data_IF_186300003542
#
_entry.id   IF_186300003542
#
_cell.length_a   1.000
_cell.length_b   1.000
_cell.length_c   1.000
_cell.angle_alpha   90.00
_cell.angle_beta   90.00
_cell.angle_gamma   90.00
#
_symmetry.space_group_name_H-M   'P 1'
#
loop_
_entity.id
_entity.type
_entity.pdbx_description
1 polymer ?
#
# COMPACT_ATOMS: atom_id res chain seq x y z
N UNK A 1 -2.73 0.12 29.60
CA UNK A 1 -2.81 0.59 28.15
C UNK A 1 -1.98 0.08 27.71
N UNK A 2 -1.92 -0.78 26.40
CA UNK A 2 -0.76 -1.24 25.78
C UNK A 2 -0.27 -0.02 24.84
N UNK A 3 1.70 -0.40 24.77
CA UNK A 3 2.11 0.76 24.48
C UNK A 3 1.71 1.42 23.21
N UNK A 4 1.45 0.37 22.05
CA UNK A 4 0.90 0.63 21.03
C UNK A 4 -0.56 1.28 21.02
N UNK A 5 -1.13 1.23 22.24
CA UNK A 5 -2.43 2.17 22.13
C UNK A 5 -2.33 3.56 22.82
N UNK A 6 -1.09 3.85 23.71
CA UNK A 6 -1.19 4.97 24.21
C UNK A 6 0.00 5.51 22.91
N UNK A 7 0.83 4.87 22.09
CA UNK A 7 1.48 5.93 20.78
C UNK A 7 0.25 6.28 19.95
N UNK A 8 -0.44 5.62 19.21
CA UNK A 8 -1.66 5.79 18.85
C UNK A 8 -2.86 6.82 19.19
N UNK A 9 -2.61 6.95 20.37
CA UNK A 9 -3.08 8.00 21.04
C UNK A 9 -2.71 9.68 20.96
N UNK A 10 -1.60 9.11 21.71
CA UNK A 10 -0.61 10.31 21.59
C UNK A 10 -0.43 10.91 20.16
N UNK A 11 -0.81 10.27 19.32
CA UNK A 11 -0.57 10.86 17.88
C UNK A 11 -1.81 11.26 17.10
N UNK A 12 -2.85 11.19 18.08
CA UNK A 12 -4.11 11.88 17.57
C UNK A 12 -4.79 10.38 16.34
N UNK A 13 -4.31 9.15 16.56
CA UNK A 13 -4.38 7.92 15.53
C UNK A 13 -5.21 6.73 15.67
N UNK A 14 -5.78 6.07 15.13
CA UNK A 14 -6.30 4.87 15.74
C UNK A 14 -5.10 3.40 15.46
N UNK A 15 -5.21 2.53 16.12
CA UNK A 15 -4.07 1.84 16.07
C UNK A 15 -3.91 1.50 14.47
N UNK A 16 -4.65 0.76 13.53
CA UNK A 16 -4.25 0.94 12.49
C UNK A 16 -3.88 2.04 11.10
N UNK A 17 -4.03 3.29 11.66
CA UNK A 17 -3.38 4.48 11.26
C UNK A 17 -2.06 4.02 11.59
N UNK A 18 -1.62 4.18 13.13
CA UNK A 18 -0.77 4.30 13.49
C UNK A 18 0.37 2.74 12.81
N UNK A 19 -0.14 2.23 12.40
CA UNK A 19 0.62 0.79 11.49
C UNK A 19 1.14 1.29 10.43
N UNK A 20 -0.34 1.67 9.64
CA UNK A 20 -0.17 2.39 8.40
C UNK A 20 0.83 3.53 8.24
N UNK A 21 0.98 4.08 9.26
CA UNK A 21 2.26 4.78 9.60
C UNK A 21 3.32 4.85 9.65
N UNK A 22 3.78 3.82 10.38
CA UNK A 22 5.06 2.81 10.96
C UNK A 22 5.36 2.39 9.55
N UNK A 23 4.52 1.30 8.89
CA UNK A 23 4.95 0.71 7.65
C UNK A 23 5.53 1.44 6.83
N UNK A 24 4.87 2.67 6.30
CA UNK A 24 5.66 3.79 5.34
C UNK A 24 6.54 4.10 5.84
N UNK A 25 6.99 4.72 7.06
CA UNK A 25 8.10 4.73 7.46
C UNK A 25 9.09 4.25 7.44
N UNK A 26 9.10 2.81 7.30
CA UNK A 26 9.96 1.30 7.52
C UNK A 26 10.35 1.42 5.94
N UNK A 27 8.67 1.41 5.08
CA UNK A 27 9.36 0.72 3.25
C UNK A 27 10.31 2.30 3.02
N UNK A 28 10.02 3.82 2.80
CA UNK A 28 10.17 4.79 2.56
C UNK A 28 10.54 5.84 3.46
N UNK A 29 10.74 6.13 4.63
CA UNK A 29 10.78 7.05 5.60
C UNK A 29 9.70 8.05 5.96
N UNK A 30 10.14 9.13 5.53
CA UNK A 30 9.24 10.75 5.55
C UNK A 30 8.64 10.84 4.35
N UNK A 31 9.13 10.74 3.63
CA UNK A 31 8.77 11.11 2.02
C UNK A 31 7.58 9.77 1.33
N UNK A 32 7.66 8.21 2.17
CA UNK A 32 6.63 7.40 2.14
C UNK A 32 5.47 8.11 3.28
N UNK A 33 5.82 8.55 4.47
CA UNK A 33 4.90 9.20 5.06
C UNK A 33 3.73 10.25 4.44
N UNK A 34 5.03 11.13 4.05
CA UNK A 34 3.91 12.32 3.33
C UNK A 34 3.06 11.74 2.16
N UNK A 35 3.26 10.88 1.39
CA UNK A 35 2.44 10.10 0.43
C UNK A 35 1.10 9.61 1.00
N UNK A 36 1.42 8.87 2.51
CA UNK A 36 0.44 8.24 2.80
C UNK A 36 -0.87 9.11 3.56
N UNK A 37 -0.41 10.74 3.54
CA UNK A 37 -1.19 11.51 4.40
C UNK A 37 -1.27 12.49 3.86
N UNK A 38 -1.11 12.72 2.27
CA UNK A 38 -1.06 13.80 1.34
C UNK A 38 -2.38 13.41 0.09
N UNK A 39 -3.88 12.41 0.56
CA UNK A 39 -4.62 12.00 -0.36
C UNK A 39 -5.04 13.04 -1.74
N UNK A 40 -4.60 14.69 -0.89
CA UNK A 40 -5.85 15.35 -1.68
C UNK A 40 -4.92 16.76 -2.28
N UNK A 41 -3.82 15.88 -2.93
CA UNK A 41 -3.12 16.74 -3.70
C UNK A 41 -3.44 16.22 -5.41
N UNK A 42 -4.00 17.70 -5.66
CA UNK A 42 -4.07 17.56 -7.47
C UNK A 42 -2.95 16.64 -8.52
N UNK A 43 -3.76 15.90 -9.15
CA UNK A 43 -2.65 14.94 -9.56
C UNK A 43 -2.26 15.35 -11.09
N UNK A 44 -0.70 14.80 -11.11
CA UNK A 44 0.33 15.40 -12.31
C UNK A 44 -0.34 15.30 -13.13
N UNK A 45 -0.69 15.57 -14.17
CA UNK A 45 -0.94 15.71 -15.98
C UNK A 45 0.63 14.65 -15.95
N UNK A 46 1.81 14.84 -15.80
CA UNK A 46 2.87 13.99 -16.37
C UNK A 46 2.65 12.43 -15.63
N UNK A 47 2.40 12.63 -14.08
CA UNK A 47 2.13 11.42 -13.76
C UNK A 47 0.89 10.06 -13.95
N UNK A 48 -0.08 11.22 -14.54
CA UNK A 48 -1.17 11.19 -15.53
C UNK A 48 -0.64 9.72 -16.67
N UNK A 49 -0.26 10.84 -17.92
CA UNK A 49 0.39 9.79 -18.73
C UNK A 49 1.11 8.95 -18.97
N UNK A 50 2.15 9.19 -17.55
CA UNK A 50 2.85 7.75 -17.02
C UNK A 50 2.32 6.51 -16.75
N UNK A 51 1.06 6.83 -15.92
CA UNK A 51 0.43 5.60 -15.47
C UNK A 51 -0.58 4.78 -16.62
N UNK A 52 -1.21 5.77 -17.69
CA UNK A 52 -2.03 5.23 -19.17
C UNK A 52 -0.76 4.57 -19.40
N UNK A 53 0.48 5.29 -19.92
CA UNK A 53 1.60 4.47 -20.54
C UNK A 53 1.81 2.94 -19.61
N UNK A 54 2.32 2.97 -18.35
CA UNK A 54 2.69 1.24 -17.93
C UNK A 54 1.48 0.66 -17.96
N UNK A 55 0.10 1.08 -18.20
CA UNK A 55 -1.17 0.32 -18.16
C UNK A 55 -1.21 -0.40 -19.33
N UNK A 56 -0.61 -0.48 -20.30
CA UNK A 56 -0.68 -0.75 -21.51
C UNK A 56 -0.09 -1.73 -21.72
N UNK A 57 1.03 -1.96 -21.11
CA UNK A 57 1.80 -3.61 -20.70
C UNK A 57 1.21 -4.63 -19.21
N UNK A 58 0.72 -3.91 -18.57
CA UNK A 58 0.00 -4.18 -17.21
C UNK A 58 -1.58 -4.62 -17.17
N UNK A 59 -2.35 -4.80 -18.11
CA UNK A 59 -3.03 -5.32 -18.65
C UNK A 59 -4.15 -5.22 -19.05
N UNK A 60 -5.39 -5.74 -19.53
CA UNK A 60 -6.37 -5.72 -21.03
C UNK A 60 -7.70 -4.73 -20.24
N UNK A 61 -7.40 -3.73 -19.54
CA UNK A 61 -8.55 -3.02 -19.07
C UNK A 61 -8.27 -1.59 -19.37
N UNK A 62 -9.18 -0.26 -18.75
CA UNK A 62 -8.80 1.20 -19.05
C UNK A 62 -7.71 1.45 -17.83
N UNK A 63 -6.87 2.26 -18.00
CA UNK A 63 -6.17 2.86 -17.02
C UNK A 63 -6.92 3.59 -15.90
N UNK A 64 -5.87 3.24 -14.74
CA UNK A 64 -6.69 3.84 -13.55
C UNK A 64 -6.65 5.28 -13.56
N UNK A 65 -7.80 6.05 -13.26
CA UNK A 65 -8.32 7.56 -13.06
C UNK A 65 -7.53 7.92 -11.65
N UNK A 66 -6.91 9.43 -12.03
CA UNK A 66 -6.43 9.20 -10.40
C UNK A 66 -7.54 10.17 -9.49
N UNK A 67 -7.07 9.85 -8.52
CA UNK A 67 -8.04 10.66 -7.12
C UNK A 67 -7.17 11.03 -6.26
N UNK A 68 -6.45 12.19 -6.56
CA UNK A 68 -5.97 13.27 -5.88
C UNK A 68 -4.42 12.48 -5.96
N UNK A 69 -3.54 12.26 -5.39
CA UNK A 69 -2.53 11.57 -5.78
C UNK A 69 -2.58 9.83 -5.62
N UNK A 70 -3.86 9.36 -6.16
CA UNK A 70 -4.30 7.92 -5.95
C UNK A 70 -4.46 7.25 -7.48
N UNK A 71 -3.79 6.62 -7.85
CA UNK A 71 -4.39 5.50 -9.06
C UNK A 71 -4.32 4.74 -8.68
N UNK A 72 -5.94 3.94 -8.57
CA UNK A 72 -6.62 2.48 -7.65
C UNK A 72 -6.79 2.04 -9.03
N UNK A 73 -6.29 1.19 -9.35
CA UNK A 73 -6.58 -0.36 -9.96
C UNK A 73 -7.78 -1.29 -9.28
N UNK A 74 -8.61 -0.83 -10.50
CA UNK A 74 -9.94 -2.32 -9.84
C UNK A 74 -9.86 -3.70 -10.30
N UNK A 75 -10.15 -3.93 -9.46
CA UNK A 75 -10.45 -5.92 -9.23
C UNK A 75 -8.61 -6.39 -9.07
N UNK A 76 -8.05 -5.50 -9.09
CA UNK A 76 -6.48 -5.90 -8.84
C UNK A 76 -5.85 -5.79 -7.25
N UNK A 77 -6.66 -5.28 -6.45
CA UNK A 77 -6.23 -4.98 -4.92
C UNK A 77 -5.16 -4.06 -5.39
N UNK A 78 -4.86 -3.65 -6.11
CA UNK A 78 -3.16 -2.10 -6.30
C UNK A 78 -3.71 -1.07 -6.19
N UNK A 79 -3.05 0.07 -5.86
CA UNK A 79 -3.08 1.26 -5.53
C UNK A 79 -1.93 1.75 -5.93
N UNK A 80 -1.21 2.85 -6.50
CA UNK A 80 -0.27 4.04 -6.95
C UNK A 80 -0.16 4.63 -6.49
N UNK A 81 0.63 5.54 -5.63
CA UNK A 81 0.31 6.77 -5.21
C UNK A 81 2.21 7.72 -5.65
N UNK A 82 1.17 8.84 -5.80
CA UNK A 82 2.61 9.50 -6.47
C UNK A 82 2.95 10.70 -5.65
N UNK A 83 4.34 10.66 -4.91
CA UNK A 83 4.62 11.88 -4.33
C UNK A 83 6.42 12.59 -4.30
N UNK A 84 6.37 13.82 -4.73
CA UNK A 84 8.27 14.33 -4.82
C UNK A 84 8.31 13.19 -6.32
N UNK A 85 7.74 13.46 -7.83
CA UNK A 85 8.78 12.51 -8.31
C UNK A 85 8.81 10.94 -8.39
N UNK A 86 8.35 10.24 -7.33
CA UNK A 86 8.18 8.59 -6.98
C UNK A 86 6.85 8.59 -7.15
N UNK A 87 6.63 6.71 -7.39
CA UNK A 87 5.78 6.36 -7.66
C UNK A 87 5.53 5.23 -6.48
N UNK A 88 4.99 5.34 -5.52
CA UNK A 88 4.64 4.17 -4.18
C UNK A 88 3.51 3.43 -4.56
N UNK A 89 3.92 2.02 -4.45
CA UNK A 89 3.11 0.76 -4.46
C UNK A 89 2.63 0.49 -3.10
N UNK A 90 0.86 0.69 -3.41
CA UNK A 90 0.43 0.05 -2.42
C UNK A 90 -0.62 -1.36 -2.38
N UNK A 91 -0.96 -2.28 -1.48
CA UNK A 91 -1.90 -3.43 -1.85
C UNK A 91 -3.09 -2.80 -0.82
N UNK A 92 -4.15 -3.57 -1.18
CA UNK A 92 -5.38 -3.96 -0.47
C UNK A 92 -5.26 -4.93 0.56
N UNK A 93 -5.55 -4.91 1.80
CA UNK A 93 -5.27 -5.86 2.67
C UNK A 93 -6.27 -5.52 3.64
N UNK A 94 -6.97 -6.95 3.82
CA UNK A 94 -8.15 -6.19 5.17
C UNK A 94 -9.09 -5.29 4.70
N UNK A 95 -9.19 -4.53 3.30
CA UNK A 95 -10.18 -3.90 2.78
C UNK A 95 -9.54 -2.14 3.13
N UNK A 96 -8.34 -2.22 3.43
CA UNK A 96 -7.62 -0.85 3.48
C UNK A 96 -6.22 -1.25 2.84
N UNK A 97 -5.81 0.16 2.13
CA UNK A 97 -4.42 0.17 1.50
C UNK A 97 -2.97 0.49 2.12
N UNK A 98 -2.07 -0.63 2.35
CA UNK A 98 -1.08 -0.74 3.08
C UNK A 98 -0.01 -0.57 2.06
N UNK A 99 1.57 0.04 2.51
CA UNK A 99 2.37 -0.05 1.58
C UNK A 99 2.98 -1.38 0.94
N UNK A 100 2.90 -1.62 -0.10
CA UNK A 100 3.84 -2.86 -0.45
C UNK A 100 5.63 -2.89 -0.75
N UNK A 101 6.38 -1.40 -0.87
CA UNK A 101 7.21 -1.23 -0.88
C UNK A 101 8.00 -0.21 -1.29
N UNK A 102 9.47 -0.04 -1.24
CA UNK A 102 10.04 1.20 -1.41
C UNK A 102 9.08 1.82 -2.78
N UNK A 103 9.54 3.56 -3.05
CA UNK A 103 9.31 3.87 -4.09
C UNK A 103 9.78 3.61 -5.30
N UNK A 104 9.70 3.78 -6.34
CA UNK A 104 9.72 3.27 -7.80
C UNK A 104 10.06 4.58 -8.22
N UNK A 105 11.04 4.72 -9.52
CA UNK A 105 11.01 5.64 -10.47
C UNK A 105 10.32 5.51 -11.70
N UNK A 106 9.79 4.80 -12.17
CA UNK A 106 8.49 4.39 -12.85
C UNK A 106 7.12 3.29 -11.95
N UNK A 107 6.40 3.89 -13.03
CA UNK A 107 5.16 3.49 -12.66
C UNK A 107 4.84 1.78 -13.16
N UNK A 108 5.29 1.37 -13.98
CA UNK A 108 5.20 0.37 -14.34
C UNK A 108 5.78 -1.14 -13.33
N UNK A 109 7.26 -0.47 -13.04
CA UNK A 109 8.11 -1.49 -11.90
C UNK A 109 7.09 -1.08 -10.26
N UNK A 110 6.58 0.12 -10.17
CA UNK A 110 6.01 0.04 -8.98
C UNK A 110 4.61 -0.85 -9.25
N UNK A 111 3.94 -0.92 -9.55
CA UNK A 111 2.54 -1.85 -10.13
C UNK A 111 3.38 -3.34 -10.32
N UNK A 112 4.25 -3.32 -10.48
CA UNK A 112 5.08 -4.97 -10.76
C UNK A 112 5.35 -5.03 -9.47
N UNK A 113 5.65 -4.31 -8.55
CA UNK A 113 5.65 -4.52 -6.84
C UNK A 113 5.02 -4.47 -6.07
N UNK A 114 3.61 -3.63 -6.18
CA UNK A 114 2.26 -4.34 -5.75
C UNK A 114 2.02 -5.25 -5.63
N UNK A 115 2.21 -5.89 -7.30
CA UNK A 115 1.51 -7.45 -7.51
C UNK A 115 2.00 -8.56 -6.85
N UNK A 116 3.70 -8.38 -6.88
CA UNK A 116 3.85 -9.42 -6.61
C UNK A 116 3.60 -9.44 -4.67
N UNK A 117 3.67 -8.76 -4.36
CA UNK A 117 3.54 -8.57 -2.86
C UNK A 117 1.85 -8.87 -2.20
N UNK A 118 0.76 -8.39 -3.16
CA UNK A 118 -0.34 -9.07 -3.57
C UNK A 118 -0.37 -10.25 -3.54
N UNK A 119 0.09 -11.10 -4.59
CA UNK A 119 0.38 -12.75 -4.69
C UNK A 119 1.01 -13.39 -3.02
N UNK A 120 1.78 -12.60 -3.11
CA UNK A 120 2.77 -13.12 -1.35
C UNK A 120 1.51 -12.97 -0.64
N UNK A 121 1.01 -12.27 -0.26
CA UNK A 121 -0.48 -11.87 1.08
C UNK A 121 -1.27 -13.10 0.41
N UNK A 122 -1.56 -12.97 -0.51
CA UNK A 122 -2.74 -14.06 -0.90
C UNK A 122 -1.95 -16.32 -0.94
N UNK A 123 -0.98 -15.90 -1.01
CA UNK A 123 -0.19 -16.97 -1.05
C UNK A 123 0.50 -17.47 0.77
N UNK A 124 0.30 -16.66 1.37
CA UNK A 124 0.97 -16.84 2.64
C UNK A 124 -0.17 -17.88 3.54
N UNK A 125 0.20 -19.24 3.82
CA UNK A 125 -0.92 -20.15 4.87
C UNK A 125 -1.27 -19.61 5.90
N UNK A 126 -2.31 -19.27 5.85
CA UNK A 126 -3.37 -19.50 7.15
C UNK A 126 -2.55 -19.82 8.62
N UNK A 127 -2.42 -18.85 9.37
CA UNK A 127 -1.22 -19.87 10.32
C UNK A 127 -2.46 -20.41 11.25
N UNK A 128 -3.11 -21.25 11.18
CA UNK A 128 -4.16 -22.20 11.70
C UNK A 128 -3.89 -23.04 13.07
N UNK A 129 -4.18 -22.61 14.23
CA UNK A 129 -3.44 -22.71 15.23
C UNK A 129 -3.40 -24.36 15.68
N UNK A 130 -1.70 -24.28 15.84
CA UNK A 130 -1.41 -25.58 16.77
C UNK A 130 -2.27 -25.13 17.98
N UNK A 131 -3.47 -25.80 18.16
CA UNK A 131 -4.52 -26.39 19.36
C UNK A 131 -3.30 -27.42 20.05
N UNK A 132 -3.08 -26.82 21.24
CA UNK A 132 -2.53 -27.48 22.42
C UNK A 132 -2.93 -29.13 22.52
N UNK A 133 -2.86 -29.94 22.23
CA UNK A 133 -3.03 -31.35 22.38
C UNK A 133 -2.27 -31.67 24.15
N UNK A 134 -2.98 -30.91 24.60
CA UNK A 134 -2.49 -31.58 26.49
C UNK A 134 -3.97 -32.58 26.54
N UNK A 135 -3.13 -33.60 27.34
CA UNK A 135 -3.96 -34.68 28.02
C UNK A 135 -4.45 -35.68 26.79
N UNK A 136 -4.31 -36.98 27.50
CA UNK A 136 -4.02 -37.95 28.64
C UNK A 136 -3.61 -39.45 28.52
N UNK A 137 -2.60 -40.06 28.83
CA UNK A 137 -2.65 -41.30 29.94
C UNK A 137 -1.49 -41.37 30.56
#
# INVERSE_FOLDING_TARGET
ASVARRLAAGCERTGVELALAVRAWRVGGAPALAVLEAPGASPDPRAQEEVARAFVEWGDGPPPRPRGNRWTVRGAGVQLRYGDGRWWPYRRERGRWWPAGPAESDPASALAAAREESRTAAGAPGVEGQASASRTA
#
